data_IF_545837254344
#
_entry.id   IF_545837254344
#
_cell.length_a   1.000
_cell.length_b   1.000
_cell.length_c   1.000
_cell.angle_alpha   90.00
_cell.angle_beta   90.00
_cell.angle_gamma   90.00
#
_symmetry.space_group_name_H-M   'P 1'
#
loop_
_entity.id
_entity.type
_entity.pdbx_description
1 polymer ?
#
# COMPACT_ATOMS: atom_id res chain seq x y z
N UNK A 1 35.20 -11.46 20.28
CA UNK A 1 34.76 -12.83 20.42
C UNK A 1 35.69 -13.85 21.73
N UNK A 2 35.11 -14.39 22.54
CA UNK A 2 36.05 -15.15 23.37
C UNK A 2 36.31 -16.19 23.14
N UNK A 3 37.32 -16.86 22.92
CA UNK A 3 37.62 -18.52 22.86
C UNK A 3 38.16 -18.79 24.24
N UNK A 4 37.42 -20.68 23.88
CA UNK A 4 38.27 -20.92 25.08
C UNK A 4 37.92 -23.08 24.66
N UNK A 5 39.18 -23.09 24.18
CA UNK A 5 39.40 -24.51 23.41
C UNK A 5 37.96 -24.76 22.60
N UNK A 6 37.54 -24.08 21.78
CA UNK A 6 36.93 -23.95 20.13
C UNK A 6 36.52 -25.61 19.83
N UNK A 7 35.69 -26.16 19.71
CA UNK A 7 35.74 -27.45 19.18
C UNK A 7 34.02 -28.02 18.43
N UNK A 8 33.94 -28.48 17.51
CA UNK A 8 32.45 -28.79 17.21
C UNK A 8 32.04 -29.96 18.30
N UNK A 9 30.37 -29.60 18.69
CA UNK A 9 29.86 -30.62 19.09
C UNK A 9 29.96 -31.57 19.11
N UNK A 10 30.47 -33.07 19.70
CA UNK A 10 29.82 -34.63 19.00
C UNK A 10 28.80 -35.05 19.74
N UNK A 11 28.50 -36.12 19.46
CA UNK A 11 27.45 -37.16 19.48
C UNK A 11 26.94 -37.19 20.90
N UNK A 12 27.51 -36.63 21.60
CA UNK A 12 27.12 -36.65 23.53
C UNK A 12 27.08 -35.44 23.80
N UNK A 13 27.33 -34.36 23.22
CA UNK A 13 27.31 -33.26 23.64
C UNK A 13 25.82 -32.02 22.68
N UNK A 14 26.05 -32.59 21.80
CA UNK A 14 25.31 -32.18 20.23
C UNK A 14 23.84 -32.54 21.21
N UNK A 15 22.66 -31.72 21.34
CA UNK A 15 21.32 -31.81 21.88
C UNK A 15 20.34 -31.48 20.97
N UNK A 16 19.20 -32.18 21.35
CA UNK A 16 17.81 -32.06 19.80
C UNK A 16 17.65 -30.24 19.86
N UNK A 17 17.80 -29.53 20.93
CA UNK A 17 17.52 -28.28 21.32
C UNK A 17 18.27 -27.46 20.92
N UNK A 18 19.75 -28.44 20.36
CA UNK A 18 20.87 -26.86 19.93
C UNK A 18 19.93 -27.18 18.01
N UNK A 19 19.74 -28.15 17.36
CA UNK A 19 19.05 -28.52 16.53
C UNK A 19 17.67 -27.66 15.93
N UNK A 20 16.82 -27.57 17.02
CA UNK A 20 15.20 -26.49 16.88
C UNK A 20 15.91 -25.08 17.24
N UNK A 21 17.23 -24.76 18.02
CA UNK A 21 17.85 -23.43 18.08
C UNK A 21 17.90 -23.07 16.40
N UNK A 22 19.04 -23.50 16.23
CA UNK A 22 19.80 -23.41 14.62
C UNK A 22 18.44 -23.31 13.47
N UNK A 23 17.17 -24.21 14.08
CA UNK A 23 16.37 -24.31 12.60
C UNK A 23 15.70 -22.39 12.82
N UNK A 24 15.19 -22.52 14.16
CA UNK A 24 14.11 -21.16 14.14
C UNK A 24 15.14 -20.18 13.99
N UNK A 25 16.70 -19.65 14.42
CA UNK A 25 17.55 -18.70 14.44
C UNK A 25 17.62 -18.47 12.80
N UNK A 26 18.22 -19.71 12.17
CA UNK A 26 17.90 -19.66 10.58
C UNK A 26 17.16 -19.27 10.21
N UNK A 27 15.34 -19.75 10.09
CA UNK A 27 14.42 -19.11 9.59
C UNK A 27 13.53 -18.19 9.75
N UNK A 28 14.40 -17.25 11.23
CA UNK A 28 13.82 -15.82 11.24
C UNK A 28 15.29 -14.82 10.69
N UNK A 29 15.80 -15.38 10.37
CA UNK A 29 16.91 -14.23 9.26
C UNK A 29 16.47 -14.41 7.95
N UNK A 30 15.59 -15.26 7.69
CA UNK A 30 14.44 -14.93 5.81
C UNK A 30 13.48 -13.61 6.15
N UNK A 31 13.52 -13.34 7.52
CA UNK A 31 12.14 -12.10 8.10
C UNK A 31 12.25 -11.15 8.75
N UNK A 32 12.87 -10.08 8.38
CA UNK A 32 12.89 -8.99 9.21
C UNK A 32 11.94 -7.98 9.26
N UNK A 33 11.53 -7.79 10.27
CA UNK A 33 10.34 -6.57 10.54
C UNK A 33 10.71 -5.32 10.36
N UNK A 34 9.87 -4.74 9.51
CA UNK A 34 10.14 -3.07 8.86
C UNK A 34 9.16 -2.59 9.06
N UNK A 35 9.53 -1.12 9.85
CA UNK A 35 8.50 0.00 9.89
C UNK A 35 8.12 0.79 8.39
N UNK A 36 7.54 0.76 8.15
CA UNK A 36 6.88 1.43 6.88
C UNK A 36 6.90 2.76 6.79
N UNK A 37 6.72 3.70 6.26
CA UNK A 37 6.45 5.43 6.18
C UNK A 37 5.22 5.86 6.66
N UNK A 38 4.67 4.57 7.26
CA UNK A 38 2.98 5.64 7.93
C UNK A 38 3.49 4.79 9.41
N UNK A 39 4.21 4.22 9.74
CA UNK A 39 4.78 3.71 11.37
C UNK A 39 4.26 2.32 11.42
N UNK A 40 3.91 1.75 10.03
CA UNK A 40 3.07 0.17 10.77
C UNK A 40 4.56 -0.60 10.32
N UNK A 41 4.23 -1.84 11.24
CA UNK A 41 5.78 -2.75 11.31
C UNK A 41 4.40 -3.56 10.45
N UNK A 42 5.91 -3.77 9.04
CA UNK A 42 5.28 -5.00 8.15
C UNK A 42 6.88 -6.17 8.08
N UNK A 43 6.50 -6.90 8.26
CA UNK A 43 7.55 -8.48 7.64
C UNK A 43 7.64 -8.46 6.44
N UNK A 44 9.31 -8.30 6.19
CA UNK A 44 10.16 -8.27 4.88
C UNK A 44 11.08 -9.34 4.89
N UNK A 45 10.70 -10.00 3.52
CA UNK A 45 11.20 -11.30 3.48
C UNK A 45 12.45 -11.08 3.29
N UNK A 46 13.62 -11.87 3.54
CA UNK A 46 15.16 -11.19 3.26
C UNK A 46 16.23 -12.74 3.35
N UNK A 47 15.93 -12.99 1.89
CA UNK A 47 16.49 -14.54 1.58
C UNK A 47 18.00 -14.11 1.77
N UNK A 48 18.81 -12.67 1.62
CA UNK A 48 20.38 -12.87 1.52
C UNK A 48 21.16 -12.81 2.69
N UNK A 49 19.78 -12.86 4.30
CA UNK A 49 20.38 -13.08 5.05
C UNK A 49 20.66 -14.44 5.26
N UNK A 50 20.16 -14.96 4.86
CA UNK A 50 20.56 -16.85 4.92
C UNK A 50 21.87 -16.71 5.70
N UNK A 51 23.32 -16.58 4.57
CA UNK A 51 24.11 -17.39 4.82
C UNK A 51 24.31 -16.71 6.36
N UNK A 52 24.14 -15.50 6.69
CA UNK A 52 24.65 -14.77 7.86
C UNK A 52 23.71 -15.98 9.04
N UNK A 53 22.91 -16.04 8.75
CA UNK A 53 22.00 -16.75 9.65
C UNK A 53 22.73 -18.03 9.81
N UNK A 54 22.76 -19.27 8.92
CA UNK A 54 23.40 -20.46 8.72
C UNK A 54 24.52 -20.27 9.53
N UNK A 55 25.54 -19.39 9.50
CA UNK A 55 27.28 -18.93 10.27
C UNK A 55 27.17 -18.52 11.88
N UNK A 56 25.69 -17.56 12.18
CA UNK A 56 25.64 -17.24 13.36
C UNK A 56 25.03 -18.91 14.14
N UNK A 57 23.95 -18.94 13.27
CA UNK A 57 23.48 -20.82 13.79
C UNK A 57 24.90 -22.00 13.92
N UNK A 58 25.45 -22.13 13.26
CA UNK A 58 26.96 -23.31 13.11
C UNK A 58 27.39 -22.61 14.83
N UNK A 59 28.21 -21.28 14.92
CA UNK A 59 28.40 -20.46 16.16
C UNK A 59 28.06 -20.96 16.88
N UNK A 60 26.80 -20.92 17.09
CA UNK A 60 26.38 -20.62 19.08
C UNK A 60 25.87 -22.14 18.93
N UNK A 61 25.09 -23.25 18.45
CA UNK A 61 24.74 -24.01 18.81
C UNK A 61 25.51 -24.90 18.52
N UNK A 62 26.51 -25.18 17.60
CA UNK A 62 27.05 -26.73 16.93
C UNK A 62 28.81 -26.22 17.33
N UNK A 63 29.03 -25.12 17.97
CA UNK A 63 30.91 -25.50 18.56
C UNK A 63 30.45 -24.80 19.97
N UNK A 64 31.40 -25.65 20.83
CA UNK A 64 31.68 -25.19 22.27
C UNK A 64 33.23 -24.16 22.32
N UNK A 65 33.21 -24.05 23.67
CA UNK A 65 34.03 -23.03 23.74
C UNK A 65 34.21 -21.69 23.52
N UNK A 66 33.13 -20.79 22.49
CA UNK A 66 32.71 -19.65 22.07
C UNK A 66 32.20 -19.06 22.60
N UNK A 67 32.36 -17.74 23.08
CA UNK A 67 31.29 -16.57 24.02
C UNK A 67 31.44 -15.46 23.06
N UNK A 68 30.28 -14.51 22.96
CA UNK A 68 30.45 -13.36 22.46
C UNK A 68 29.94 -12.42 23.46
N UNK A 69 30.25 -10.82 23.78
CA UNK A 69 30.21 -10.17 24.38
C UNK A 69 28.43 -9.71 24.01
N UNK A 70 27.53 -8.72 24.31
CA UNK A 70 26.36 -8.47 24.11
C UNK A 70 26.56 -7.26 22.43
N UNK A 71 27.31 -6.62 22.45
CA UNK A 71 27.28 -5.61 21.24
C UNK A 71 28.08 -6.05 20.09
N UNK A 72 29.14 -7.57 19.82
CA UNK A 72 29.66 -8.20 18.90
C UNK A 72 28.50 -8.29 18.02
N UNK A 73 29.35 -8.56 16.52
CA UNK A 73 28.48 -9.54 15.45
C UNK A 73 29.24 -10.35 15.11
N UNK A 74 28.85 -11.30 15.24
CA UNK A 74 28.75 -12.46 15.36
C UNK A 74 29.70 -13.52 13.95
N UNK A 75 28.95 -12.92 13.05
CA UNK A 75 29.73 -13.08 11.64
C UNK A 75 30.63 -12.62 11.26
N UNK A 76 31.02 -11.04 11.37
CA UNK A 76 32.30 -10.61 11.07
C UNK A 76 33.30 -11.23 12.09
N UNK A 77 33.07 -11.48 13.36
CA UNK A 77 34.20 -11.45 14.34
C UNK A 77 34.45 -13.56 14.25
N UNK A 78 33.25 -14.07 13.38
CA UNK A 78 33.89 -15.36 13.09
C UNK A 78 34.36 -15.84 12.17
N UNK A 79 33.85 -14.77 11.00
CA UNK A 79 34.57 -14.96 9.45
C UNK A 79 35.98 -14.30 9.56
N UNK A 80 36.38 -13.26 10.24
CA UNK A 80 37.52 -13.01 10.57
C UNK A 80 38.52 -13.85 11.33
N UNK A 81 38.36 -14.74 12.21
CA UNK A 81 39.04 -15.72 12.97
C UNK A 81 39.30 -17.24 11.52
N UNK A 82 40.16 -17.33 11.88
CA UNK A 82 40.94 -18.00 10.98
C UNK A 82 40.60 -19.59 11.77
N UNK A 83 40.78 -19.70 12.63
CA UNK A 83 40.42 -21.11 13.32
C UNK A 83 39.00 -21.19 13.51
N UNK A 84 38.34 -20.23 13.69
CA UNK A 84 36.95 -20.17 14.15
C UNK A 84 36.38 -20.54 12.44
N UNK A 85 36.42 -19.85 11.41
CA UNK A 85 36.41 -20.09 10.00
C UNK A 85 36.38 -21.31 9.87
N UNK A 86 37.57 -22.31 9.87
CA UNK A 86 37.95 -23.53 9.47
C UNK A 86 36.75 -24.53 10.35
N UNK A 87 36.38 -24.26 10.88
CA UNK A 87 35.17 -25.05 11.68
C UNK A 87 33.95 -25.19 11.39
N UNK A 88 33.54 -23.67 10.99
CA UNK A 88 32.33 -23.74 10.42
C UNK A 88 32.40 -24.10 8.84
N UNK A 89 33.28 -24.30 8.14
CA UNK A 89 33.75 -24.43 6.88
C UNK A 89 33.45 -25.69 6.62
N UNK A 90 33.64 -26.85 8.11
CA UNK A 90 33.32 -27.84 8.39
C UNK A 90 31.77 -28.59 8.23
N UNK A 91 30.79 -27.89 7.95
CA UNK A 91 29.79 -27.63 7.61
C UNK A 91 28.82 -27.62 6.26
N UNK A 92 29.50 -26.70 5.60
CA UNK A 92 29.24 -26.36 4.18
C UNK A 92 29.99 -27.54 3.15
N UNK A 93 29.03 -27.51 2.24
CA UNK A 93 29.75 -27.81 0.80
C UNK A 93 30.65 -26.73 -0.43
N UNK A 94 31.74 -27.42 -0.30
CA UNK A 94 32.84 -26.62 -1.51
C UNK A 94 31.66 -26.63 -2.83
N UNK A 95 31.08 -24.75 -2.83
CA UNK A 95 30.25 -24.94 -4.39
C UNK A 95 31.22 -25.57 -5.53
N UNK A 96 32.68 -25.98 -5.56
CA UNK A 96 33.39 -25.65 -7.03
C UNK A 96 33.96 -27.46 -7.07
N UNK A 97 33.52 -27.93 -5.91
CA UNK A 97 34.14 -29.35 -5.51
C UNK A 97 32.91 -30.72 -6.06
N UNK A 98 33.64 -31.94 -6.62
CA UNK A 98 32.89 -33.05 -6.84
C UNK A 98 33.24 -33.78 -5.11
N UNK A 99 31.90 -33.74 -4.44
CA UNK A 99 32.39 -34.18 -3.11
C UNK A 99 31.61 -35.61 -3.22
N UNK A 100 32.48 -37.01 -3.32
CA UNK A 100 31.83 -38.50 -3.68
C UNK A 100 31.42 -38.47 -2.36
N UNK A 101 31.66 -37.84 -1.20
CA UNK A 101 31.35 -38.50 0.15
C UNK A 101 30.95 -37.33 1.25
N UNK A 102 29.93 -36.75 1.21
CA UNK A 102 29.48 -35.93 2.57
C UNK A 102 29.92 -36.35 3.85
N UNK A 103 30.58 -35.20 4.37
CA UNK A 103 30.93 -35.03 6.60
C UNK A 103 29.41 -35.54 7.05
N UNK A 104 29.64 -36.16 8.33
CA UNK A 104 28.38 -36.18 9.17
C UNK A 104 28.07 -34.34 9.75
N UNK A 105 28.79 -34.22 10.03
CA UNK A 105 28.84 -32.67 9.60
C UNK A 105 27.99 -31.63 8.61
N UNK A 106 28.44 -32.19 7.64
CA UNK A 106 27.77 -31.74 6.19
C UNK A 106 26.28 -31.96 6.41
N UNK A 107 25.99 -33.40 6.36
CA UNK A 107 24.78 -34.11 6.51
C UNK A 107 23.90 -33.93 7.60
N UNK A 108 23.93 -33.92 8.70
CA UNK A 108 23.43 -32.86 10.10
C UNK A 108 22.92 -31.91 9.47
N UNK A 109 23.91 -30.79 9.06
CA UNK A 109 23.25 -28.96 8.80
C UNK A 109 22.57 -29.02 7.58
N UNK A 110 22.98 -30.52 6.32
CA UNK A 110 21.76 -29.89 5.52
C UNK A 110 20.36 -30.47 5.43
N UNK A 111 20.21 -31.86 6.57
CA UNK A 111 18.65 -31.85 6.83
C UNK A 111 18.17 -31.27 8.32
N UNK A 112 18.77 -30.15 8.60
CA UNK A 112 18.65 -28.75 9.33
C UNK A 112 18.45 -27.83 8.34
N UNK A 113 18.93 -27.76 7.15
CA UNK A 113 18.45 -27.01 6.34
C UNK A 113 17.22 -27.16 5.81
N UNK A 114 16.56 -28.52 5.12
CA UNK A 114 15.74 -28.95 4.71
C UNK A 114 14.51 -28.18 5.84
N UNK A 115 14.42 -28.84 7.10
CA UNK A 115 13.37 -27.98 7.73
C UNK A 115 13.59 -26.48 8.38
N UNK A 116 14.69 -26.11 7.75
CA UNK A 116 14.77 -24.04 7.62
C UNK A 116 13.08 -23.96 7.14
N UNK A 117 14.18 -24.71 5.24
CA UNK A 117 13.04 -24.66 4.14
C UNK A 117 11.64 -24.45 4.45
N UNK A 118 11.52 -25.64 5.23
CA UNK A 118 9.88 -25.83 5.17
C UNK A 118 8.80 -25.07 5.88
N UNK A 119 10.24 -24.51 7.19
CA UNK A 119 9.34 -23.63 8.28
C UNK A 119 9.29 -22.34 7.12
N UNK A 120 10.26 -22.02 6.08
CA UNK A 120 10.37 -20.66 5.81
C UNK A 120 9.25 -20.31 4.53
N UNK A 121 8.83 -21.75 4.17
CA UNK A 121 7.86 -21.81 2.60
C UNK A 121 6.20 -21.67 3.45
N UNK A 122 6.18 -22.32 4.87
CA UNK A 122 5.46 -22.30 5.63
C UNK A 122 4.95 -20.72 6.31
N UNK A 123 5.74 -20.06 6.84
CA UNK A 123 6.01 -18.76 7.35
C UNK A 123 5.47 -17.96 6.18
N UNK A 124 6.07 -18.34 4.53
CA UNK A 124 5.35 -17.44 3.60
C UNK A 124 4.03 -17.69 3.20
N UNK A 125 3.53 -18.77 3.18
CA UNK A 125 2.04 -18.97 2.89
C UNK A 125 1.05 -18.53 4.03
N UNK A 126 1.20 -18.47 5.33
CA UNK A 126 0.65 -17.50 6.27
C UNK A 126 0.54 -15.81 5.82
N UNK A 127 1.75 -15.42 5.35
CA UNK A 127 1.87 -14.14 5.21
C UNK A 127 1.03 -13.94 4.10
N UNK A 128 1.26 -14.33 3.11
CA UNK A 128 0.38 -14.51 1.84
C UNK A 128 -1.27 -14.60 2.08
N UNK A 129 -1.73 -15.53 2.76
CA UNK A 129 -3.11 -15.69 3.11
C UNK A 129 -3.50 -14.65 4.06
N UNK A 130 -2.82 -13.99 4.64
CA UNK A 130 -2.67 -12.68 6.05
C UNK A 130 -3.37 -11.58 4.82
N UNK A 131 -2.60 -11.21 3.88
CA UNK A 131 -2.43 -10.11 3.03
C UNK A 131 -4.06 -10.37 2.51
N UNK A 132 -3.64 -11.42 1.67
CA UNK A 132 -5.39 -12.04 1.25
C UNK A 132 -6.67 -11.56 1.95
N UNK A 133 -6.51 -12.73 2.91
CA UNK A 133 -7.16 -12.37 4.23
C UNK A 133 -7.93 -10.22 4.44
N UNK A 134 -6.91 -9.86 4.70
CA UNK A 134 -7.00 -8.24 4.53
C UNK A 134 -7.86 -7.38 3.35
N UNK A 135 -7.07 -8.17 2.02
CA UNK A 135 -7.65 -7.53 0.84
C UNK A 135 -9.09 -7.81 0.68
N UNK A 136 -9.39 -9.48 0.97
CA UNK A 136 -10.80 -9.10 1.20
C UNK A 136 -11.69 -8.47 1.96
N UNK A 137 -11.35 -8.37 3.02
CA UNK A 137 -12.36 -7.48 3.88
C UNK A 137 -12.01 -6.28 3.37
N UNK A 138 -10.74 -5.11 2.53
CA UNK A 138 -11.71 -4.31 2.07
C UNK A 138 -12.26 -4.15 0.86
N UNK A 139 -12.27 -5.10 0.01
CA UNK A 139 -13.23 -5.35 -0.82
C UNK A 139 -14.50 -5.56 -0.36
N UNK A 140 -15.05 -6.52 0.17
CA UNK A 140 -15.78 -6.73 0.99
C UNK A 140 -16.76 -5.13 1.42
N UNK A 141 -16.13 -3.86 2.55
CA UNK A 141 -17.03 -2.95 2.59
C UNK A 141 -17.23 -2.13 1.39
N UNK A 142 -16.20 -2.68 0.11
CA UNK A 142 -16.39 -1.29 -0.59
C UNK A 142 -17.51 -1.86 -1.65
N UNK A 143 -17.61 -2.87 -1.64
CA UNK A 143 -18.71 -3.82 -1.93
C UNK A 143 -20.04 -3.55 -1.36
N UNK A 144 -20.17 -3.42 -0.01
CA UNK A 144 -21.27 -2.84 0.57
C UNK A 144 -21.26 -1.34 0.21
N UNK A 145 -20.45 -0.63 0.64
CA UNK A 145 -20.81 1.00 -0.27
C UNK A 145 -21.65 1.25 -1.48
N UNK A 146 -20.57 0.43 -2.64
CA UNK A 146 -21.29 0.46 -3.67
C UNK A 146 -23.13 -0.24 -3.84
N UNK A 147 -23.10 -1.23 -2.85
CA UNK A 147 -24.95 -1.77 -3.20
C UNK A 147 -25.71 -0.35 -2.01
N UNK A 148 -25.10 -0.20 -1.34
CA UNK A 148 -25.87 1.27 -0.43
C UNK A 148 -25.95 2.19 -1.30
N UNK A 149 -25.15 2.44 -2.15
CA UNK A 149 -25.37 3.76 -3.31
C UNK A 149 -26.57 3.57 -4.21
N UNK A 150 -25.98 2.05 -5.05
CA UNK A 150 -26.94 1.34 -5.97
C UNK A 150 -28.43 1.58 -5.45
N UNK A 151 -28.85 1.41 -4.09
CA UNK A 151 -30.11 1.36 -3.45
C UNK A 151 -30.66 2.65 -3.55
N UNK A 152 -29.86 3.87 -2.74
CA UNK A 152 -30.52 5.12 -2.87
C UNK A 152 -30.36 5.42 -4.12
N UNK A 153 -30.07 5.34 -5.14
CA UNK A 153 -30.18 5.12 -6.16
C UNK A 153 -31.24 4.92 -7.43
N UNK A 154 -31.80 3.46 -6.66
CA UNK A 154 -32.78 2.93 -6.85
C UNK A 154 -34.14 3.72 -6.39
N UNK A 155 -34.26 4.14 -5.23
CA UNK A 155 -35.13 4.72 -4.25
C UNK A 155 -35.04 6.28 -5.22
N UNK A 156 -34.35 6.85 -5.65
CA UNK A 156 -34.72 8.30 -6.24
C UNK A 156 -35.61 7.90 -7.86
N UNK A 157 -34.60 6.82 -8.47
CA UNK A 157 -35.56 6.56 -9.79
C UNK A 157 -37.02 5.90 -9.38
N UNK A 158 -37.53 5.55 -8.32
CA UNK A 158 -38.57 5.00 -8.17
C UNK A 158 -39.33 6.59 -7.70
N UNK A 159 -39.06 7.26 -7.01
CA UNK A 159 -39.36 8.86 -6.77
C UNK A 159 -39.61 9.14 -7.96
N UNK A 160 -38.86 9.63 -8.61
CA UNK A 160 -39.03 10.29 -10.20
C UNK A 160 -40.17 9.47 -10.92
N UNK A 161 -40.29 8.42 -10.80
CA UNK A 161 -41.35 7.77 -11.78
C UNK A 161 -42.57 7.70 -11.30
N UNK A 162 -42.37 7.92 -9.61
CA UNK A 162 -44.02 8.31 -9.09
C UNK A 162 -44.05 9.56 -9.13
N UNK A 163 -43.48 10.37 -9.56
CA UNK A 163 -43.72 12.02 -9.60
C UNK A 163 -43.83 12.13 -11.01
N UNK A 164 -43.20 11.58 -12.21
CA UNK A 164 -43.87 11.63 -13.07
C UNK A 164 -45.07 10.91 -13.79
N UNK A 165 -45.73 10.01 -12.99
CA UNK A 165 -46.51 8.86 -13.01
C UNK A 165 -47.58 10.50 -12.34
N UNK A 166 -47.34 10.69 -11.24
CA UNK A 166 -48.36 11.96 -10.67
C UNK A 166 -48.60 13.13 -11.34
N UNK A 167 -47.53 13.81 -12.08
CA UNK A 167 -47.95 15.20 -13.56
C UNK A 167 -48.98 14.65 -14.18
N UNK A 168 -48.68 13.37 -14.76
CA UNK A 168 -49.32 12.59 -16.25
C UNK A 168 -50.69 12.39 -15.57
N UNK A 169 -50.96 12.14 -14.54
CA UNK A 169 -52.19 12.07 -14.10
C UNK A 169 -53.13 13.37 -13.93
N UNK A 170 -52.32 14.50 -13.38
CA UNK A 170 -53.17 16.08 -13.32
C UNK A 170 -52.82 16.46 -14.81
N UNK A 171 -51.99 16.04 -15.42
CA UNK A 171 -52.23 16.26 -17.05
C UNK A 171 -53.29 15.88 -17.88
N UNK A 172 -53.98 14.50 -17.65
CA UNK A 172 -54.93 13.93 -18.10
C UNK A 172 -56.39 14.58 -17.19
N UNK A 173 -56.15 14.65 -16.32
CA UNK A 173 -57.63 15.83 -15.50
C UNK A 173 -57.42 16.72 -16.34
N UNK A 174 -56.34 17.66 -16.16
CA UNK A 174 -56.66 19.39 -17.05
C UNK A 174 -57.01 19.13 -18.82
N UNK A 175 -56.70 17.87 -18.82
CA UNK A 175 -57.20 17.40 -20.40
C UNK A 175 -58.14 17.40 -20.66
N UNK A 176 -59.21 17.12 -19.39
CA UNK A 176 -60.66 16.28 -19.60
C UNK A 176 -61.33 16.98 -18.83
N UNK A 177 -60.75 18.80 -18.93
CA UNK A 177 -61.32 19.74 -18.35
C UNK A 177 -61.23 20.96 -19.40
N UNK A 178 -60.89 20.90 -20.57
CA UNK A 178 -60.40 21.24 -21.62
C UNK A 178 -61.89 21.10 -22.63
N UNK A 179 -62.60 22.63 -22.59
CA UNK A 179 -63.35 22.06 -23.50
C UNK A 179 -63.53 23.05 -25.31
N UNK A 180 -63.75 22.26 -26.36
CA UNK A 180 -63.44 22.98 -27.14
C UNK A 180 -63.67 24.59 -27.70
N UNK A 181 -64.31 25.14 -27.26
CA UNK A 181 -64.53 26.24 -26.82
C UNK A 181 -63.58 26.93 -26.10
N UNK A 182 -62.76 26.10 -24.85
CA UNK A 182 -61.37 27.15 -24.56
C UNK A 182 -60.50 26.77 -24.89
N UNK A 183 -60.60 25.75 -26.29
CA UNK A 183 -59.20 25.32 -27.34
C UNK A 183 -59.23 26.54 -27.94
N UNK A 184 -60.68 26.76 -28.94
CA UNK A 184 -60.62 27.93 -29.24
C UNK A 184 -60.37 29.15 -29.23
N UNK A 185 -60.58 29.30 -28.15
CA UNK A 185 -60.39 31.01 -26.87
C UNK A 185 -58.76 31.14 -27.13
N UNK A 186 -58.42 29.79 -26.39
CA UNK A 186 -56.33 29.75 -26.09
C UNK A 186 -56.37 29.90 -27.90
N UNK A 187 -56.28 29.31 -28.53
CA UNK A 187 -55.82 29.31 -30.00
C UNK A 187 -55.71 30.77 -30.41
N UNK A 188 -57.13 31.62 -30.14
CA UNK A 188 -57.28 32.93 -30.51
C UNK A 188 -56.41 33.87 -29.83
N UNK A 189 -56.36 33.27 -28.80
CA UNK A 189 -55.49 34.86 -27.67
C UNK A 189 -54.02 34.24 -27.12
N UNK A 190 -53.45 33.23 -27.63
CA UNK A 190 -52.58 32.79 -27.11
C UNK A 190 -51.27 33.65 -28.19
N UNK A 191 -50.78 33.92 -26.89
CA UNK A 191 -49.20 34.35 -27.67
C UNK A 191 -47.71 34.03 -27.71
N UNK A 192 -47.18 33.32 -28.46
CA UNK A 192 -46.02 33.34 -27.91
C UNK A 192 -44.76 32.85 -27.78
N UNK A 193 -44.67 34.83 -27.62
CA UNK A 193 -44.19 35.51 -26.96
C UNK A 193 -44.34 35.55 -25.58
N UNK A 194 -45.28 35.78 -24.55
CA UNK A 194 -45.83 35.33 -23.76
C UNK A 194 -45.15 34.33 -22.63
N UNK A 195 -45.34 33.07 -23.44
CA UNK A 195 -45.01 31.61 -22.90
C UNK A 195 -43.48 31.76 -22.84
N UNK A 196 -42.81 32.65 -23.89
CA UNK A 196 -41.35 32.62 -24.04
C UNK A 196 -40.72 33.38 -22.93
N UNK A 197 -41.63 34.33 -22.54
CA UNK A 197 -40.79 35.12 -21.53
C UNK A 197 -40.96 34.75 -20.30
N UNK A 198 -42.17 34.02 -19.84
CA UNK A 198 -41.86 33.16 -18.57
C UNK A 198 -41.70 31.91 -18.49
N UNK A 199 -41.42 31.62 -19.44
CA UNK A 199 -40.54 30.53 -19.65
C UNK A 199 -39.15 30.79 -18.92
N UNK A 200 -38.75 32.17 -20.00
CA UNK A 200 -37.60 32.39 -19.66
C UNK A 200 -37.12 32.78 -18.33
N UNK A 201 -38.13 33.84 -17.48
CA UNK A 201 -38.14 34.29 -16.14
C UNK A 201 -38.12 32.81 -15.39
N UNK A 202 -39.00 31.99 -15.23
CA UNK A 202 -38.52 30.76 -14.39
C UNK A 202 -37.39 29.88 -14.58
N UNK A 203 -36.71 29.80 -15.27
CA UNK A 203 -35.10 29.35 -15.70
C UNK A 203 -34.29 30.19 -15.66
N UNK A 204 -34.61 31.34 -15.38
CA UNK A 204 -33.70 32.30 -15.15
C UNK A 204 -33.24 32.61 -13.37
N UNK A 205 -34.58 32.59 -12.68
CA UNK A 205 -34.81 32.13 -11.28
C UNK A 205 -34.42 30.74 -10.74
N UNK A 206 -34.58 29.86 -11.79
CA UNK A 206 -34.51 28.16 -11.22
C UNK A 206 -33.22 28.23 -10.33
N UNK A 207 -32.81 27.08 -9.09
CA UNK A 207 -31.57 27.20 -8.40
C UNK A 207 -30.41 26.82 -9.07
N UNK A 208 -30.64 25.81 -10.22
CA UNK A 208 -29.87 25.28 -11.27
C UNK A 208 -29.08 26.43 -11.89
N UNK A 209 -29.86 27.46 -12.70
CA UNK A 209 -29.06 28.44 -13.06
C UNK A 209 -28.42 29.35 -12.58
N UNK A 210 -28.66 29.80 -11.00
CA UNK A 210 -28.37 30.18 -9.63
C UNK A 210 -26.74 29.94 -9.45
N UNK A 211 -26.64 28.46 -9.26
CA UNK A 211 -25.62 27.72 -9.19
C UNK A 211 -24.49 27.94 -10.14
N UNK A 212 -25.36 27.56 -11.25
CA UNK A 212 -24.04 28.09 -13.01
C UNK A 212 -23.53 29.29 -12.87
N UNK A 213 -24.30 30.32 -12.47
CA UNK A 213 -23.65 31.52 -12.62
C UNK A 213 -22.75 31.65 -11.62
N UNK A 214 -22.90 31.50 -10.47
CA UNK A 214 -21.61 31.13 -9.17
C UNK A 214 -20.43 30.95 -9.45
N UNK A 215 -20.82 29.32 -9.99
CA UNK A 215 -19.91 28.71 -10.78
C UNK A 215 -18.54 29.58 -11.39
N UNK A 216 -19.54 29.96 -12.63
CA UNK A 216 -18.63 31.17 -13.34
C UNK A 216 -17.99 31.78 -12.77
N UNK A 217 -18.70 32.71 -12.21
CA UNK A 217 -18.09 33.81 -11.15
C UNK A 217 -16.84 33.19 -10.88
N UNK A 218 -16.50 31.79 -9.88
CA UNK A 218 -15.83 31.11 -8.76
C UNK A 218 -14.40 31.08 -10.01
N UNK A 219 -15.28 30.46 -11.24
CA UNK A 219 -13.80 30.09 -12.08
C UNK A 219 -13.22 31.50 -12.55
N UNK A 220 -13.56 32.47 -13.18
CA UNK A 220 -13.11 33.82 -12.98
C UNK A 220 -12.10 34.51 -12.52
N UNK A 221 -12.60 34.14 -10.93
CA UNK A 221 -11.83 35.00 -9.37
C UNK A 221 -10.60 34.09 -9.63
N UNK A 222 -10.82 32.61 -10.00
CA UNK A 222 -9.92 31.79 -9.61
C UNK A 222 -8.92 31.85 -10.59
N UNK A 223 -9.08 31.75 -11.93
CA UNK A 223 -7.90 32.55 -13.31
C UNK A 223 -7.29 33.34 -12.83
N UNK A 224 -7.89 34.98 -12.13
CA UNK A 224 -7.11 35.93 -11.84
C UNK A 224 -6.22 35.58 -10.86
N UNK A 225 -6.58 34.90 -9.74
CA UNK A 225 -5.96 34.46 -8.57
C UNK A 225 -4.51 33.78 -9.35
N UNK A 226 -4.81 32.90 -10.34
CA UNK A 226 -3.71 32.08 -10.86
C UNK A 226 -3.07 33.02 -11.55
N UNK A 227 -3.61 33.68 -12.54
CA UNK A 227 -2.64 34.35 -13.05
C UNK A 227 -1.85 35.77 -12.26
N UNK A 228 -2.26 36.40 -10.91
CA UNK A 228 -1.37 37.00 -9.87
C UNK A 228 -0.32 36.29 -9.81
N UNK A 229 -0.31 34.74 -9.28
CA UNK A 229 0.19 33.80 -8.92
C UNK A 229 1.11 34.04 -9.24
N UNK A 230 1.20 33.51 -10.78
CA UNK A 230 2.56 33.70 -12.12
C UNK A 230 2.77 34.66 -12.15
N UNK A 231 2.60 36.03 -12.19
CA UNK A 231 3.16 37.17 -11.75
C UNK A 231 4.35 37.28 -10.97
N UNK A 232 3.51 37.12 -9.61
CA UNK A 232 3.91 36.98 -8.90
C UNK A 232 5.40 35.87 -8.33
N UNK A 233 5.53 35.00 -8.83
CA UNK A 233 6.54 34.01 -9.23
C UNK A 233 7.65 34.91 -10.68
N UNK A 234 7.04 35.20 -11.05
CA UNK A 234 8.26 35.81 -12.28
C UNK A 234 8.89 36.49 -11.77
N UNK A 235 8.14 37.94 -11.40
CA UNK A 235 8.93 38.92 -10.15
C UNK A 235 9.87 38.09 -9.81
N UNK A 236 9.69 37.19 -8.43
CA UNK A 236 10.54 36.96 -7.51
C UNK A 236 11.44 36.34 -8.38
N UNK A 237 11.39 35.45 -8.92
CA UNK A 237 13.10 35.07 -10.01
C UNK A 237 13.53 36.10 -10.74
N UNK A 238 13.22 37.18 -10.95
CA UNK A 238 13.68 37.86 -11.35
C UNK A 238 14.36 38.42 -9.92
N UNK A 239 14.40 39.09 -8.86
CA UNK A 239 14.88 39.39 -7.91
C UNK A 239 16.16 38.45 -7.79
N UNK A 240 15.46 37.11 -7.42
CA UNK A 240 16.81 36.19 -7.38
C UNK A 240 17.71 35.98 -8.08
N UNK A 241 17.86 36.44 -9.22
CA UNK A 241 18.37 36.68 -10.18
C UNK A 241 19.12 37.73 -9.98
N UNK A 242 18.61 39.20 -9.84
CA UNK A 242 19.64 40.56 -9.53
C UNK A 242 20.58 40.26 -8.15
N UNK A 243 19.88 39.53 -7.15
CA UNK A 243 20.71 39.14 -5.76
C UNK A 243 21.82 38.74 -6.13
N UNK A 244 21.59 37.46 -6.54
CA UNK A 244 23.16 36.82 -7.50
C UNK A 244 23.66 37.36 -8.17
N UNK A 245 23.40 38.19 -9.05
CA UNK A 245 24.46 38.67 -9.93
C UNK A 245 25.32 40.28 -8.93
N UNK A 246 24.80 40.94 -8.02
CA UNK A 246 25.17 41.70 -7.08
C UNK A 246 26.13 40.74 -5.76
N UNK A 247 25.94 39.42 -5.48
CA UNK A 247 26.74 39.10 -4.56
C UNK A 247 27.73 38.69 -5.63
N UNK A 248 27.77 38.04 -6.67
CA UNK A 248 29.17 37.68 -7.32
C UNK A 248 29.91 39.28 -7.92
N UNK A 249 29.62 40.60 -7.80
CA UNK A 249 30.41 41.27 -7.84
C UNK A 249 31.01 42.16 -6.70
N UNK A 250 30.62 41.69 -5.38
CA UNK A 250 31.20 41.84 -4.42
C UNK A 250 32.28 41.33 -3.44
N UNK A 251 32.72 39.94 -4.08
CA UNK A 251 33.80 39.15 -4.04
C UNK A 251 35.06 39.40 -5.20
#
# INVERSE_FOLDING_TARGET
MKKNNPEIKNESTLKMQDEIDTIEMIADMFFKEVTDENGNTVLKYTPYLEPIGQVNAIIRYFIDGIEFDEDEDVYDEAMNDKDIRQLIDQFFIPYNEKVETITHHQKIFSDIMIKVHDIVEYRKAINIANIQGESNSILTYKILELIETEQEKNNKEIDAVNNLNAWIGEQRELNSLITPEMQRDFAQNFDVNTLTEAIYNKMSESDLHKRNREVIKLAHENREKDNKIIEMQNEFAKEKQKENVKNVLSD
#
